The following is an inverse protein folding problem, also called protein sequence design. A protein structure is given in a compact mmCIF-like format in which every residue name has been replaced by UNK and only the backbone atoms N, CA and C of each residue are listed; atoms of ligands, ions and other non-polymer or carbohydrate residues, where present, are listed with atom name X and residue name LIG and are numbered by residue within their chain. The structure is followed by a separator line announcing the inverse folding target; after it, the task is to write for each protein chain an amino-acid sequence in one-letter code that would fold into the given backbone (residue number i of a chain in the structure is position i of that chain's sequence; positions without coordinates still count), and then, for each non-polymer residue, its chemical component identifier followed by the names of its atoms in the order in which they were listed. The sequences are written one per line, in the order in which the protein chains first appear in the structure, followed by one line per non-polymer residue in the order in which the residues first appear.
data_IF_119412386527
#
_entry.id   IF_119412386527
#
_cell.length_a   1.000
_cell.length_b   1.000
_cell.length_c   1.000
_cell.angle_alpha   90.00
_cell.angle_beta   90.00
_cell.angle_gamma   90.00
#
_symmetry.space_group_name_H-M   'P 1'
#
loop_
_entity.id
_entity.type
_entity.pdbx_description
1 polymer ?
#
# COMPACT_ATOMS: atom_id res chain seq x y z
N UNK A 1 9.30 18.26 -4.73
CA UNK A 1 7.83 19.28 -4.43
C UNK A 1 6.60 18.92 -5.75
N UNK A 2 5.52 17.99 -5.27
CA UNK A 2 4.77 17.82 -6.53
C UNK A 2 3.06 18.42 -5.61
N UNK A 3 2.88 19.28 -6.03
CA UNK A 3 1.71 20.19 -5.67
C UNK A 3 0.14 18.97 -6.09
N UNK A 4 -0.57 18.75 -4.91
CA UNK A 4 -1.71 18.02 -4.53
C UNK A 4 -2.53 19.07 -5.47
N UNK A 5 -3.37 19.11 -6.36
CA UNK A 5 -4.68 19.80 -6.58
C UNK A 5 -5.45 19.65 -6.05
N UNK A 6 -6.34 19.58 -5.09
CA UNK A 6 -7.40 19.22 -4.43
C UNK A 6 -8.48 20.18 -5.59
N UNK A 7 -9.02 18.90 -6.35
CA UNK A 7 -10.83 19.64 -6.63
C UNK A 7 -11.77 20.39 -5.42
N UNK A 8 -12.27 20.99 -6.29
CA UNK A 8 -13.42 21.60 -5.96
C UNK A 8 -14.25 21.06 -5.12
N UNK A 9 -14.77 19.85 -5.47
CA UNK A 9 -15.88 19.02 -4.55
C UNK A 9 -15.78 19.08 -3.25
N UNK A 10 -14.58 18.42 -2.79
CA UNK A 10 -14.16 18.02 -1.43
C UNK A 10 -13.74 19.21 -0.35
N UNK A 11 -14.24 20.42 -1.21
CA UNK A 11 -14.78 21.65 0.38
C UNK A 11 -15.71 22.48 0.16
N UNK A 12 -16.87 21.83 -0.25
CA UNK A 12 -18.38 21.83 -0.25
C UNK A 12 -18.49 21.23 0.50
N UNK A 13 -18.33 19.78 1.12
CA UNK A 13 -18.72 18.45 2.09
C UNK A 13 -18.36 19.26 3.42
N UNK A 14 -17.33 20.03 3.70
CA UNK A 14 -16.53 20.61 4.70
C UNK A 14 -17.57 21.59 5.14
N UNK A 15 -18.06 22.43 4.58
CA UNK A 15 -18.45 23.54 5.11
C UNK A 15 -20.08 24.15 5.02
N UNK A 16 -20.56 23.25 5.59
CA UNK A 16 -22.20 23.37 5.87
C UNK A 16 -22.18 22.60 6.75
N UNK A 17 -21.96 24.01 8.21
CA UNK A 17 -22.31 24.52 9.56
C UNK A 17 -23.53 23.81 9.49
N UNK A 18 -23.83 22.96 10.66
CA UNK A 18 -25.04 22.66 11.31
C UNK A 18 -25.94 24.22 11.39
N UNK A 19 -27.17 24.02 10.79
CA UNK A 19 -28.11 25.31 11.71
C UNK A 19 -29.47 24.80 11.38
N UNK A 20 -30.05 24.34 12.25
CA UNK A 20 -31.58 24.54 12.95
C UNK A 20 -32.84 24.10 12.12
N UNK A 21 -33.71 24.20 12.90
CA UNK A 21 -34.31 23.29 14.57
C UNK A 21 -35.49 22.83 14.29
N UNK A 22 -35.74 21.77 15.38
CA UNK A 22 -36.84 20.79 15.21
C UNK A 22 -38.01 21.62 16.13
N UNK A 23 -39.46 21.54 15.51
CA UNK A 23 -40.16 21.80 16.09
C UNK A 23 -41.21 20.84 17.17
N UNK A 24 -41.32 21.51 18.02
CA UNK A 24 -41.83 20.78 19.26
C UNK A 24 -42.83 19.81 19.43
N UNK A 25 -43.14 18.90 20.12
CA UNK A 25 -44.12 18.00 21.14
C UNK A 25 -45.44 18.52 21.39
N UNK A 26 -45.99 17.40 21.03
CA UNK A 26 -47.15 16.92 21.75
C UNK A 26 -46.43 15.13 22.37
N UNK A 27 -46.81 15.07 23.33
CA UNK A 27 -47.28 14.54 24.61
C UNK A 27 -48.62 13.50 24.89
N UNK A 28 -47.16 12.34 25.17
CA UNK A 28 -47.85 11.40 26.03
C UNK A 28 -47.26 10.50 27.10
N UNK A 29 -47.85 10.62 28.01
CA UNK A 29 -47.66 10.27 29.48
C UNK A 29 -46.84 8.53 29.35
N UNK A 30 -45.67 8.29 30.18
CA UNK A 30 -45.79 6.58 30.83
C UNK A 30 -44.75 6.85 31.58
N UNK A 31 -45.00 6.21 32.66
CA UNK A 31 -44.61 6.59 34.19
C UNK A 31 -43.50 5.69 34.09
N UNK A 32 -41.98 5.63 34.92
CA UNK A 32 -41.23 5.16 35.22
C UNK A 32 -41.36 3.99 36.49
N UNK A 33 -40.86 3.02 36.72
CA UNK A 33 -40.49 2.04 37.59
C UNK A 33 -39.28 2.13 38.02
N UNK A 34 -39.23 2.54 39.02
CA UNK A 34 -37.46 2.46 40.17
C UNK A 34 -37.26 0.79 39.83
N UNK A 35 -35.63 1.21 40.86
CA UNK A 35 -35.26 0.06 41.52
C UNK A 35 -33.56 -0.76 41.27
N UNK A 36 -32.61 -0.72 40.92
CA UNK A 36 -31.76 -0.61 42.02
C UNK A 36 -30.40 -0.32 42.34
N UNK A 37 -30.26 0.54 42.94
CA UNK A 37 -28.41 1.21 43.97
C UNK A 37 -27.61 0.79 42.56
N UNK A 38 -26.48 2.17 42.46
CA UNK A 38 -25.68 2.48 43.30
C UNK A 38 -24.55 1.61 43.96
N UNK A 39 -23.15 1.93 43.93
CA UNK A 39 -21.83 2.01 44.15
C UNK A 39 -21.08 3.28 43.83
N UNK A 40 -20.72 4.24 44.66
CA UNK A 40 -19.83 5.44 44.99
C UNK A 40 -18.21 4.66 45.40
N UNK A 41 -17.62 5.69 45.01
CA UNK A 41 -16.63 6.23 45.89
C UNK A 41 -15.56 6.67 44.78
N UNK A 42 -15.49 8.26 44.42
CA UNK A 42 -14.81 9.15 45.24
C UNK A 42 -13.45 9.69 45.48
N UNK A 43 -13.04 10.38 45.02
CA UNK A 43 -11.29 10.85 44.90
C UNK A 43 -10.56 12.46 44.28
N UNK A 44 -10.75 12.93 44.64
CA UNK A 44 -9.92 14.27 44.27
C UNK A 44 -8.72 14.43 43.23
N UNK A 45 -8.71 15.88 42.38
CA UNK A 45 -7.99 16.32 41.57
C UNK A 45 -7.48 17.20 42.76
N UNK A 46 -6.72 18.52 42.89
CA UNK A 46 -6.23 19.37 41.59
C UNK A 46 -4.52 19.36 41.07
N UNK A 47 -4.25 19.97 39.63
CA UNK A 47 -3.08 20.45 39.60
C UNK A 47 -3.68 21.41 38.17
N UNK A 48 -3.19 22.59 37.96
CA UNK A 48 -3.68 23.76 37.29
C UNK A 48 -2.31 24.38 37.13
N UNK A 49 -1.80 24.80 35.69
CA UNK A 49 -1.27 25.93 34.83
C UNK A 49 -1.11 25.94 33.74
N UNK A 50 -1.42 26.68 32.94
CA UNK A 50 -1.41 28.01 32.07
C UNK A 50 -0.73 27.53 30.77
N UNK A 51 -1.04 27.84 29.60
CA UNK A 51 -0.73 28.12 28.20
C UNK A 51 -0.34 28.98 27.96
N UNK A 52 0.90 29.27 27.11
CA UNK A 52 1.79 30.36 26.13
C UNK A 52 1.46 29.67 24.98
N UNK A 53 1.26 30.88 24.35
CA UNK A 53 1.23 31.21 22.83
C UNK A 53 2.68 31.89 22.13
N UNK A 54 3.01 31.82 21.04
CA UNK A 54 3.97 31.53 20.33
C UNK A 54 4.77 32.75 20.28
N UNK A 55 5.80 33.00 20.19
CA UNK A 55 6.98 34.04 19.59
C UNK A 55 7.95 33.90 18.00
N UNK A 56 7.56 34.79 17.23
CA UNK A 56 8.05 35.04 15.82
C UNK A 56 9.34 35.56 16.40
N UNK A 57 10.64 34.84 15.43
CA UNK A 57 11.90 35.51 15.25
C UNK A 57 11.92 35.88 13.87
N UNK A 58 12.54 36.93 13.41
CA UNK A 58 12.37 37.27 11.81
C UNK A 58 14.29 37.03 11.83
N UNK A 59 14.05 36.58 10.32
CA UNK A 59 15.74 36.32 9.81
C UNK A 59 15.93 36.88 8.62
N UNK A 60 17.16 37.98 9.54
CA UNK A 60 17.87 38.77 8.45
C UNK A 60 17.93 38.60 6.93
N UNK A 61 18.13 39.00 6.03
CA UNK A 61 18.54 38.79 4.51
C UNK A 61 19.99 39.53 4.73
N UNK A 62 21.00 38.84 4.43
CA UNK A 62 22.26 39.64 3.74
C UNK A 62 22.58 39.02 2.00
N UNK A 63 22.85 40.51 1.79
CA UNK A 63 23.18 40.69 0.20
C UNK A 63 24.73 40.65 0.03
N UNK A 64 25.75 40.10 -1.21
CA UNK A 64 26.34 40.56 -1.40
C UNK A 64 26.89 39.36 -2.97
N UNK A 65 27.22 39.37 -4.01
CA UNK A 65 27.64 40.25 -4.52
C UNK A 65 28.10 39.95 -6.08
N UNK A 66 27.63 40.12 -6.98
CA UNK A 66 28.97 39.48 -8.36
C UNK A 66 30.28 40.25 -8.19
N UNK A 67 31.41 39.88 -9.17
CA UNK A 67 32.16 40.35 -9.63
C UNK A 67 32.26 39.32 -10.84
N UNK A 68 33.19 40.48 -11.47
CA UNK A 68 32.91 39.96 -12.99
C UNK A 68 34.57 39.53 -13.60
N UNK A 69 34.64 38.76 -14.98
CA UNK A 69 35.71 38.33 -15.58
C UNK A 69 36.58 39.24 -15.60
N UNK A 70 38.05 39.08 -16.18
CA UNK A 70 39.15 39.62 -16.82
C UNK A 70 40.22 38.80 -17.12
N UNK A 71 40.00 38.99 -18.55
CA UNK A 71 40.90 38.17 -19.31
C UNK A 71 42.45 38.89 -19.92
N UNK A 72 43.46 37.79 -19.70
CA UNK A 72 44.56 38.28 -20.17
C UNK A 72 45.10 36.55 -20.80
N UNK A 73 45.99 36.77 -22.20
CA UNK A 73 46.78 35.61 -22.74
C UNK A 73 48.00 35.42 -21.94
N UNK A 74 48.54 34.49 -22.20
CA UNK A 74 49.75 34.12 -22.54
C UNK A 74 49.94 32.59 -23.38
N UNK A 75 51.54 31.99 -23.98
CA UNK A 75 51.45 30.96 -25.38
C UNK A 75 52.48 30.21 -24.04
N UNK A 76 52.28 29.13 -24.80
CA UNK A 76 53.53 28.07 -24.62
C UNK A 76 54.22 27.22 -23.69
N UNK A 77 54.34 26.22 -23.76
CA UNK A 77 55.41 25.37 -23.08
C UNK A 77 55.42 24.34 -23.32
N UNK A 78 56.04 22.92 -24.18
CA UNK A 78 55.65 21.27 -24.06
C UNK A 78 56.93 21.08 -23.08
N UNK A 79 55.87 20.27 -21.99
CA UNK A 79 56.67 18.94 -22.37
C UNK A 79 56.20 17.59 -21.10
N UNK A 80 55.84 16.42 -21.39
CA UNK A 80 55.54 15.49 -20.44
C UNK A 80 54.61 15.64 -19.27
N UNK A 81 53.75 14.98 -19.29
CA UNK A 81 53.16 14.41 -18.20
C UNK A 81 51.39 13.90 -19.21
N UNK A 82 51.91 12.81 -19.74
CA UNK A 82 50.79 12.21 -20.42
C UNK A 82 50.05 11.12 -19.28
N UNK A 83 50.02 11.29 -18.08
CA UNK A 83 49.68 9.93 -16.68
C UNK A 83 48.61 10.15 -15.80
N UNK A 84 48.58 11.63 -15.91
CA UNK A 84 47.49 11.93 -15.03
C UNK A 84 46.26 12.51 -15.62
N UNK A 85 46.05 12.50 -16.39
CA UNK A 85 44.64 13.19 -16.63
C UNK A 85 43.77 12.38 -15.90
N UNK A 86 43.26 12.81 -14.99
CA UNK A 86 42.07 13.05 -13.57
C UNK A 86 40.45 12.53 -14.43
N UNK A 87 40.44 11.37 -14.11
CA UNK A 87 39.08 10.91 -14.79
C UNK A 87 38.29 12.30 -13.53
N UNK A 88 37.61 13.07 -14.70
CA UNK A 88 36.25 14.09 -13.97
C UNK A 88 35.46 13.19 -13.60
N UNK A 89 34.81 13.32 -11.74
CA UNK A 89 33.98 12.45 -11.34
C UNK A 89 32.80 12.18 -11.82
N UNK A 90 32.64 11.28 -12.40
CA UNK A 90 31.60 10.73 -12.74
C UNK A 90 30.86 10.42 -11.70
N UNK A 91 29.65 10.94 -10.87
CA UNK A 91 28.41 10.80 -10.62
C UNK A 91 28.29 9.16 -11.19
N UNK A 92 27.90 8.42 -10.00
CA UNK A 92 27.99 6.63 -10.08
C UNK A 92 26.27 6.73 -10.77
N UNK A 93 26.20 5.52 -11.40
CA UNK A 93 24.95 5.22 -12.17
C UNK A 93 24.30 4.67 -10.91
N UNK A 94 23.28 4.88 -11.09
CA UNK A 94 21.85 4.66 -10.29
C UNK A 94 22.64 2.87 -9.53
N UNK A 95 22.86 2.15 -10.91
CA UNK A 95 23.17 0.37 -10.76
C UNK A 95 24.46 0.60 -9.86
N UNK A 96 25.46 1.17 -10.44
CA UNK A 96 26.68 1.55 -9.14
C UNK A 96 25.96 1.56 -7.97
N UNK A 97 25.62 3.07 -7.58
CA UNK A 97 25.22 3.23 -6.16
C UNK A 97 24.28 1.62 -5.74
N UNK A 98 23.69 1.09 -6.75
CA UNK A 98 22.99 -0.30 -5.96
C UNK A 98 24.00 -1.46 -5.99
N UNK A 99 24.72 -1.33 -6.45
CA UNK A 99 25.92 -2.07 -6.34
C UNK A 99 26.81 -2.03 -4.72
N UNK A 100 26.70 -1.03 -4.42
CA UNK A 100 27.79 -1.13 -3.20
C UNK A 100 26.92 -1.15 -2.59
N UNK A 101 25.50 -0.64 -1.96
CA UNK A 101 24.75 -1.10 -1.58
C UNK A 101 24.41 -2.18 -0.60
N UNK A 102 24.64 -3.22 -1.68
CA UNK A 102 24.07 -4.97 -1.59
C UNK A 102 25.87 -5.16 -1.25
N UNK A 103 26.91 -4.86 -1.99
CA UNK A 103 27.98 -5.37 -2.01
C UNK A 103 28.91 -5.34 -0.10
N UNK A 104 28.41 -3.69 0.50
CA UNK A 104 28.96 -3.60 1.62
C UNK A 104 30.30 -3.69 2.00
N UNK A 105 30.76 -3.11 0.61
CA UNK A 105 32.86 -2.77 0.73
C UNK A 105 33.32 -4.21 -0.28
N UNK A 106 32.38 -5.62 -0.06
CA UNK A 106 32.92 -6.27 -0.91
C UNK A 106 33.40 -6.29 -2.81
N UNK A 107 34.31 -6.65 -2.90
CA UNK A 107 34.56 -6.79 -4.90
C UNK A 107 33.10 -7.28 -6.15
N UNK A 108 32.82 -8.14 -5.18
CA UNK A 108 31.91 -9.05 -5.71
C UNK A 108 30.29 -9.09 -5.14
N UNK A 109 29.51 -9.44 -5.11
CA UNK A 109 28.46 -9.76 -4.77
C UNK A 109 27.72 -11.38 -4.91
N UNK A 110 27.55 -12.18 -4.30
CA UNK A 110 27.29 -13.82 -4.58
C UNK A 110 25.60 -13.46 -4.69
N UNK A 111 25.60 -14.39 -6.04
CA UNK A 111 23.96 -14.16 -6.39
C UNK A 111 22.72 -14.43 -5.35
N UNK A 112 23.34 -15.40 -4.71
CA UNK A 112 22.02 -15.77 -3.48
C UNK A 112 21.70 -14.31 -2.34
N UNK A 113 23.07 -13.70 -2.11
CA UNK A 113 23.07 -12.49 -1.13
C UNK A 113 21.78 -10.90 -1.96
N UNK A 114 21.94 -11.10 -3.12
CA UNK A 114 21.40 -10.48 -3.80
C UNK A 114 19.62 -11.33 -3.95
N UNK A 115 20.01 -12.04 -4.32
CA UNK A 115 18.20 -12.48 -4.01
C UNK A 115 17.55 -12.50 -2.69
N UNK A 116 18.43 -13.01 -1.09
CA UNK A 116 18.11 -12.48 0.10
C UNK A 116 17.39 -10.97 0.16
N UNK A 117 18.95 -10.37 -0.33
CA UNK A 117 18.19 -8.73 0.23
C UNK A 117 17.14 -8.73 -0.30
N UNK A 118 16.96 -8.88 -1.83
CA UNK A 118 15.44 -8.66 -2.84
C UNK A 118 14.27 -8.84 -2.03
N UNK A 119 14.47 -10.40 -1.70
CA UNK A 119 13.64 -10.53 -0.74
C UNK A 119 12.95 -10.20 0.79
N UNK A 120 14.21 -9.78 1.24
CA UNK A 120 13.96 -8.71 2.82
C UNK A 120 12.89 -7.46 2.50
N UNK A 121 12.93 -6.70 1.04
CA UNK A 121 12.17 -5.77 0.65
C UNK A 121 10.85 -6.59 0.35
N UNK A 122 10.88 -7.54 0.39
CA UNK A 122 9.19 -7.98 0.18
C UNK A 122 8.52 -8.68 -1.26
N UNK A 123 9.65 -8.30 -2.41
CA UNK A 123 9.56 -8.53 -3.68
C UNK A 123 9.65 -10.45 -3.42
N UNK A 124 9.26 -10.88 -4.82
CA UNK A 124 9.51 -12.31 -4.88
C UNK A 124 10.24 -12.23 -6.08
N UNK A 125 11.03 -13.32 -6.35
CA UNK A 125 12.25 -13.30 -7.56
C UNK A 125 11.09 -14.17 -9.06
N UNK A 126 10.09 -14.15 -8.55
CA UNK A 126 9.14 -14.26 -9.73
C UNK A 126 8.04 -13.26 -9.87
N UNK A 127 8.10 -11.96 -9.42
CA UNK A 127 7.39 -10.90 -9.84
C UNK A 127 7.91 -10.53 -11.56
N UNK A 128 6.59 -10.36 -12.22
CA UNK A 128 6.71 -9.98 -13.94
C UNK A 128 7.51 -9.26 -13.93
N UNK A 129 7.59 -7.75 -13.43
CA UNK A 129 8.41 -6.62 -13.32
C UNK A 129 9.73 -7.26 -13.34
N UNK A 130 10.04 -7.75 -12.49
CA UNK A 130 11.76 -8.52 -12.30
C UNK A 130 12.24 -9.60 -13.53
N UNK A 131 11.53 -9.72 -14.13
CA UNK A 131 11.48 -11.15 -15.14
C UNK A 131 12.67 -10.74 -15.77
N UNK A 132 13.33 -9.54 -16.35
CA UNK A 132 14.60 -9.65 -17.26
C UNK A 132 15.80 -9.52 -16.42
N UNK A 133 15.74 -9.11 -15.43
CA UNK A 133 16.85 -9.27 -14.48
C UNK A 133 16.94 -10.77 -13.71
N UNK A 134 15.92 -11.34 -13.40
CA UNK A 134 16.05 -12.62 -12.84
C UNK A 134 16.84 -13.59 -13.62
N UNK A 135 16.30 -13.50 -15.72
CA UNK A 135 16.46 -13.97 -16.19
C UNK A 135 18.02 -13.87 -16.66
N UNK A 136 18.38 -12.58 -16.58
CA UNK A 136 20.13 -12.42 -16.74
C UNK A 136 20.78 -12.78 -15.78
N UNK A 137 20.55 -12.86 -14.60
CA UNK A 137 21.12 -13.11 -13.17
C UNK A 137 21.10 -14.53 -13.47
N UNK A 138 19.79 -15.58 -13.61
CA UNK A 138 20.17 -17.05 -14.28
C UNK A 138 21.33 -17.15 -15.13
N UNK A 139 21.02 -16.44 -16.64
CA UNK A 139 22.34 -16.62 -17.21
C UNK A 139 23.97 -16.65 -17.03
N UNK A 140 24.16 -15.75 -16.16
CA UNK A 140 25.46 -14.65 -15.42
C UNK A 140 25.65 -15.91 -14.72
N UNK A 141 24.98 -16.32 -13.71
CA UNK A 141 25.55 -17.77 -13.06
C UNK A 141 25.72 -18.83 -13.12
N UNK A 142 25.25 -19.28 -14.12
CA UNK A 142 25.41 -20.75 -14.96
C UNK A 142 26.68 -20.29 -15.69
N UNK A 143 27.21 -18.87 -16.55
CA UNK A 143 28.11 -19.01 -16.95
C UNK A 143 29.75 -18.66 -16.08
N UNK A 144 29.51 -18.21 -15.13
CA UNK A 144 30.72 -17.59 -14.14
C UNK A 144 30.98 -18.64 -12.86
N UNK A 145 32.15 -19.34 -13.00
CA UNK A 145 32.50 -20.55 -12.40
C UNK A 145 32.33 -19.92 -10.59
N UNK A 146 32.72 -18.60 -9.91
CA UNK A 146 32.31 -18.67 -8.54
C UNK A 146 30.88 -18.28 -8.41
N UNK A 147 29.91 -18.22 -9.65
CA UNK A 147 28.54 -17.75 -9.00
C UNK A 147 28.60 -16.56 -8.62
N UNK A 148 29.15 -15.35 -8.36
CA UNK A 148 29.67 -14.43 -7.99
C UNK A 148 29.35 -12.94 -9.23
N UNK A 149 28.71 -11.89 -8.90
CA UNK A 149 28.63 -11.03 -9.43
C UNK A 149 29.85 -9.97 -9.60
N UNK A 150 30.67 -9.72 -10.51
CA UNK A 150 30.70 -8.27 -10.46
C UNK A 150 30.32 -6.94 -10.80
N UNK A 151 30.74 -5.79 -10.78
CA UNK A 151 30.09 -4.61 -10.85
C UNK A 151 29.67 -4.20 -12.31
N UNK A 152 29.93 -4.93 -13.20
CA UNK A 152 29.92 -5.07 -14.43
C UNK A 152 28.40 -5.69 -14.51
N UNK A 153 28.80 -7.33 -14.04
CA UNK A 153 27.46 -8.29 -14.52
C UNK A 153 26.39 -8.05 -13.92
N UNK A 154 26.83 -7.44 -12.56
CA UNK A 154 26.05 -7.40 -11.73
C UNK A 154 24.88 -5.81 -12.19
N UNK A 155 25.68 -5.06 -13.05
CA UNK A 155 24.88 -3.81 -14.09
C UNK A 155 24.18 -4.35 -15.06
N UNK A 156 24.65 -4.80 -15.88
CA UNK A 156 24.00 -5.82 -17.02
C UNK A 156 22.74 -6.58 -15.97
N UNK A 157 22.61 -7.31 -14.85
CA UNK A 157 21.40 -7.51 -14.99
C UNK A 157 20.29 -6.73 -14.45
N UNK A 158 20.63 -5.79 -13.62
CA UNK A 158 19.46 -5.22 -13.12
C UNK A 158 19.85 -3.68 -14.35
N UNK A 159 19.86 -3.64 -15.07
CA UNK A 159 19.86 -2.50 -16.19
C UNK A 159 18.25 -2.42 -16.30
N UNK A 160 17.58 -3.51 -16.73
CA UNK A 160 16.47 -2.88 -17.15
C UNK A 160 15.55 -2.98 -16.34
N UNK A 161 15.25 -3.40 -14.93
CA UNK A 161 14.34 -2.83 -13.71
C UNK A 161 15.11 -2.52 -12.73
N UNK A 162 16.47 -1.33 -12.73
CA UNK A 162 16.82 -0.47 -12.01
C UNK A 162 15.67 0.31 -11.24
N UNK A 163 14.98 0.77 -12.05
CA UNK A 163 13.94 1.75 -10.97
C UNK A 163 12.90 1.20 -10.10
N UNK A 164 12.63 -0.12 -10.08
CA UNK A 164 11.76 -0.74 -9.24
C UNK A 164 13.13 -1.10 -7.78
N UNK A 165 14.00 -1.86 -8.38
CA UNK A 165 14.52 -2.38 -7.39
C UNK A 165 15.82 -0.81 -6.75
N UNK A 166 15.55 0.16 -7.26
CA UNK A 166 15.96 1.51 -6.10
C UNK A 166 15.38 1.96 -5.62
N UNK A 167 14.01 1.54 -5.65
CA UNK A 167 12.70 1.87 -4.94
C UNK A 167 13.00 1.23 -3.77
N UNK A 168 13.04 -0.38 -4.30
CA UNK A 168 12.78 -1.02 -3.67
C UNK A 168 13.97 -1.03 -2.39
N UNK A 169 15.02 -1.18 -2.63
CA UNK A 169 16.24 -1.43 -1.43
C UNK A 169 16.19 0.11 -0.88
N UNK A 170 16.04 1.34 -1.33
CA UNK A 170 16.23 2.91 -0.97
C UNK A 170 15.06 2.74 0.29
N UNK A 171 14.05 2.14 0.68
CA UNK A 171 12.98 1.59 1.45
C UNK A 171 11.72 2.99 1.16
N UNK A 172 11.71 2.72 -0.68
CA UNK A 172 10.71 3.95 -0.58
C UNK A 172 9.30 3.41 -1.05
N UNK A 173 9.09 1.79 -0.97
CA UNK A 173 7.75 0.74 -1.18
C UNK A 173 6.90 1.61 -0.08
N UNK A 174 5.88 1.73 0.06
CA UNK A 174 4.47 2.39 1.21
C UNK A 174 4.90 1.51 2.15
N UNK A 175 5.79 0.18 2.49
CA UNK A 175 5.56 -0.34 3.59
C UNK A 175 7.38 -0.47 3.24
N UNK A 176 8.29 0.88 4.07
CA UNK A 176 9.59 0.41 4.01
C UNK A 176 10.01 -0.40 4.86
N UNK A 177 9.85 -1.21 6.04
CA UNK A 177 10.58 -2.10 7.46
C UNK A 177 9.21 -3.19 6.69
N UNK A 178 9.11 -3.89 6.01
CA UNK A 178 8.69 -5.41 5.56
C UNK A 178 8.36 -6.18 6.22
N UNK A 179 9.97 -6.43 6.84
CA UNK A 179 10.16 -7.98 7.59
C UNK A 179 9.46 -7.34 8.87
N UNK A 180 9.83 -5.82 9.51
CA UNK A 180 9.30 -6.18 10.62
C UNK A 180 7.65 -5.93 10.70
N UNK A 181 6.71 -5.85 9.80
CA UNK A 181 5.66 -5.73 8.94
C UNK A 181 5.00 -7.47 9.32
N UNK A 182 5.90 -8.32 8.27
CA UNK A 182 5.09 -9.62 8.41
C UNK A 182 5.13 -10.16 9.87
N UNK A 183 6.40 -10.00 10.21
CA UNK A 183 6.56 -10.70 11.97
C UNK A 183 4.74 -10.14 12.61
N UNK A 184 4.77 -8.69 12.53
CA UNK A 184 3.24 -8.73 12.98
C UNK A 184 2.20 -9.19 12.34
N UNK A 185 2.40 -9.89 11.47
CA UNK A 185 1.11 -10.09 10.95
C UNK A 185 1.53 -11.71 11.33
N UNK A 186 2.32 -12.41 11.48
CA UNK A 186 3.04 -13.54 12.17
C UNK A 186 2.11 -13.79 13.32
N UNK A 187 2.44 -13.06 14.27
CA UNK A 187 1.88 -12.87 15.20
C UNK A 187 0.15 -12.57 15.39
N UNK A 188 -0.61 -12.07 14.67
CA UNK A 188 -2.07 -12.02 14.20
C UNK A 188 -2.65 -13.30 14.00
N UNK A 189 -1.64 -13.78 12.92
CA UNK A 189 -1.77 -15.10 12.33
C UNK A 189 -2.38 -15.69 13.09
N UNK A 190 -1.18 -16.51 14.42
CA UNK A 190 -1.43 -17.09 15.00
C UNK A 190 -1.72 -16.84 16.40
N UNK A 191 -2.62 -15.13 16.41
CA UNK A 191 -4.33 -14.88 18.18
C UNK A 191 -5.22 -15.43 16.94
N UNK A 192 -5.16 -15.20 16.04
CA UNK A 192 -6.44 -15.65 15.29
C UNK A 192 -6.82 -16.94 14.81
N UNK A 193 -6.17 -17.47 14.63
CA UNK A 193 -5.78 -19.51 14.39
C UNK A 193 -6.71 -19.78 15.86
N UNK A 194 -6.00 -19.46 16.78
CA UNK A 194 -6.52 -20.02 18.13
C UNK A 194 -8.33 -19.71 18.55
N UNK A 195 -8.78 -18.83 17.83
CA UNK A 195 -10.23 -18.44 18.27
C UNK A 195 -10.95 -19.35 18.09
N UNK A 196 -11.54 -19.96 18.96
CA UNK A 196 -12.55 -21.15 18.91
C UNK A 196 -14.13 -20.46 18.26
N UNK A 197 -14.84 -21.52 17.56
CA UNK A 197 -16.13 -21.53 17.05
C UNK A 197 -16.52 -21.44 15.37
N UNK A 198 -17.37 -20.63 15.29
CA UNK A 198 -17.55 -20.77 13.53
C UNK A 198 -18.27 -22.52 13.15
N UNK A 199 -19.08 -22.29 12.14
CA UNK A 199 -19.18 -23.59 11.79
C UNK A 199 -19.21 -22.92 9.98
N UNK A 200 -18.70 -24.56 9.87
CA UNK A 200 -18.19 -24.74 8.30
C UNK A 200 -19.80 -24.64 7.42
N UNK A 201 -19.35 -23.37 6.41
CA UNK A 201 -20.94 -24.12 5.27
C UNK A 201 -21.25 -25.11 4.80
N UNK A 202 -22.65 -25.70 5.54
CA UNK A 202 -22.75 -27.15 4.80
C UNK A 202 -23.99 -27.23 3.93
N UNK A 203 -24.48 -26.32 4.10
CA UNK A 203 -25.92 -25.98 2.71
C UNK A 203 -25.55 -26.55 1.68
N UNK A 204 -23.77 -26.35 1.09
CA UNK A 204 -23.69 -26.55 -0.23
C UNK A 204 -22.63 -28.06 -0.12
N UNK A 205 -22.73 -29.11 -0.50
CA UNK A 205 -21.54 -30.01 -0.35
C UNK A 205 -20.46 -30.26 -0.16
N UNK A 206 -19.92 -29.31 -1.66
CA UNK A 206 -18.83 -29.05 -1.93
C UNK A 206 -18.14 -28.07 -0.74
N UNK A 207 -19.12 -27.28 -0.08
CA UNK A 207 -17.94 -26.51 1.18
C UNK A 207 -18.07 -26.80 2.06
N UNK A 208 -19.15 -28.22 2.66
CA UNK A 208 -18.38 -28.92 3.89
C UNK A 208 -17.78 -30.00 3.63
N UNK A 209 -17.08 -29.82 2.33
CA UNK A 209 -15.65 -30.98 2.28
C UNK A 209 -14.77 -30.09 3.40
N UNK A 210 -14.31 -28.90 3.32
CA UNK A 210 -13.52 -28.47 3.86
C UNK A 210 -12.91 -28.58 5.25
N UNK A 211 -12.01 -28.63 6.23
CA UNK A 211 -11.92 -28.84 7.17
C UNK A 211 -11.94 -27.91 8.02
N UNK A 212 -12.35 -27.26 9.12
CA UNK A 212 -12.62 -26.18 9.99
C UNK A 212 -11.42 -25.57 10.26
N UNK A 213 -10.11 -26.24 10.27
CA UNK A 213 -9.16 -26.16 10.61
C UNK A 213 -8.10 -25.37 9.81
N UNK A 214 -8.52 -25.37 8.66
CA UNK A 214 -7.48 -24.26 7.73
C UNK A 214 -7.24 -22.59 7.97
N UNK A 215 -6.62 -22.50 7.99
CA UNK A 215 -6.60 -20.94 8.20
C UNK A 215 -5.19 -20.56 7.73
N UNK A 216 -5.76 -18.87 6.97
CA UNK A 216 -4.60 -18.80 5.93
C UNK A 216 -4.62 -17.11 5.62
N UNK A 217 -3.30 -16.81 6.02
CA UNK A 217 -3.43 -14.95 5.27
C UNK A 217 -2.32 -14.81 4.40
N UNK A 218 -2.75 -14.00 3.57
CA UNK A 218 -1.91 -13.41 2.63
C UNK A 218 -1.93 -12.29 1.88
N UNK A 219 -1.16 -11.03 1.90
CA UNK A 219 -1.27 -9.92 1.68
C UNK A 219 0.06 -9.60 0.45
N UNK A 220 -0.64 -8.50 -0.42
CA UNK A 220 0.31 -7.86 -1.52
C UNK A 220 -0.28 -6.34 -1.18
N UNK A 221 0.82 -5.74 -1.34
CA UNK A 221 1.13 -4.36 -1.24
C UNK A 221 0.61 -3.51 -2.46
N UNK A 222 0.58 -2.24 -2.89
CA UNK A 222 0.38 -1.44 -4.23
C UNK A 222 1.58 -1.74 -4.75
N UNK A 223 2.90 -2.06 -4.02
CA UNK A 223 4.14 -1.94 -4.71
C UNK A 223 4.93 -3.24 -4.98
N UNK A 224 3.84 -4.64 -4.71
CA UNK A 224 3.94 -5.80 -5.25
C UNK A 224 4.69 -6.32 -4.08
N UNK A 225 4.79 -5.67 -2.67
CA UNK A 225 5.11 -6.80 -1.58
C UNK A 225 4.39 -7.77 -0.70
N UNK A 226 5.04 -8.79 -0.96
CA UNK A 226 4.01 -10.24 -0.60
C UNK A 226 4.49 -11.24 0.59
N UNK A 227 3.61 -11.66 1.53
CA UNK A 227 4.01 -12.05 2.55
C UNK A 227 2.55 -12.88 3.07
N UNK A 228 2.80 -14.32 3.65
CA UNK A 228 1.94 -15.52 2.83
C UNK A 228 1.96 -16.32 4.59
N UNK A 229 0.84 -16.73 4.99
CA UNK A 229 0.86 -17.60 6.27
C UNK A 229 -0.23 -18.74 6.04
N UNK A 230 0.66 -19.99 6.99
CA UNK A 230 -0.93 -20.81 6.75
C UNK A 230 -1.35 -21.56 5.46
N UNK A 231 -2.44 -21.76 5.12
CA UNK A 231 -2.78 -23.12 4.01
C UNK A 231 -3.11 -21.87 2.74
N UNK A 232 -2.54 -20.78 2.53
CA UNK A 232 -2.67 -19.99 1.07
C UNK A 232 -2.72 -20.53 0.08
N UNK A 233 -1.86 -21.77 0.00
CA UNK A 233 -2.12 -22.26 -1.73
C UNK A 233 -3.48 -23.49 -1.89
N UNK A 234 -4.15 -23.32 -0.51
CA UNK A 234 -5.23 -24.35 -0.64
C UNK A 234 -6.52 -23.35 -1.71
N UNK A 235 -6.88 -23.99 -2.77
CA UNK A 235 -7.79 -23.84 -3.21
C UNK A 235 -9.28 -23.24 -2.88
N UNK A 236 -10.26 -22.68 -2.77
CA UNK A 236 -11.40 -22.37 -2.64
C UNK A 236 -11.96 -21.21 -3.56
N UNK A 237 -13.84 -21.43 -3.33
CA UNK A 237 -14.24 -20.84 -4.44
C UNK A 237 -14.75 -19.04 -3.40
N UNK A 238 -14.78 -18.29 -4.16
CA UNK A 238 -14.62 -16.89 -4.38
C UNK A 238 -15.93 -16.67 -3.41
N UNK A 239 -17.21 -17.56 -4.03
CA UNK A 239 -18.12 -16.80 -3.49
C UNK A 239 -18.78 -15.64 -3.12
N UNK A 240 -19.55 -15.02 -2.37
CA UNK A 240 -19.74 -13.37 -2.71
C UNK A 240 -18.60 -12.83 -2.58
N UNK A 241 -17.10 -13.02 -2.62
CA UNK A 241 -16.12 -12.10 -2.42
C UNK A 241 -15.80 -11.52 -4.23
N UNK A 242 -16.42 -12.35 -5.07
CA UNK A 242 -16.48 -12.30 -6.43
C UNK A 242 -17.91 -10.73 -7.04
N UNK A 243 -18.71 -10.60 -6.03
CA UNK A 243 -19.35 -9.52 -6.22
C UNK A 243 -19.01 -7.93 -6.31
N UNK A 244 -17.69 -7.56 -5.67
CA UNK A 244 -17.20 -6.25 -6.02
C UNK A 244 -16.65 -6.54 -7.13
N UNK A 245 -15.97 -7.55 -7.68
CA UNK A 245 -15.23 -7.26 -8.84
C UNK A 245 -16.08 -7.41 -10.42
N UNK A 246 -17.26 -8.07 -10.02
CA UNK A 246 -18.38 -7.79 -11.05
C UNK A 246 -18.48 -6.28 -11.10
N UNK A 247 -18.64 -5.95 -10.14
CA UNK A 247 -19.55 -4.70 -10.24
C UNK A 247 -18.02 -3.87 -10.84
N UNK A 248 -16.87 -3.25 -10.08
CA UNK A 248 -15.55 -2.92 -11.26
C UNK A 248 -15.78 -3.26 -12.34
N UNK A 249 -15.85 -4.74 -13.28
CA UNK A 249 -16.09 -4.54 -14.43
C UNK A 249 -17.24 -3.97 -15.24
N UNK A 250 -18.21 -4.27 -14.49
CA UNK A 250 -19.49 -3.43 -15.04
C UNK A 250 -19.59 -1.76 -15.06
N UNK A 251 -18.91 -1.26 -14.27
CA UNK A 251 -18.31 -0.06 -14.21
C UNK A 251 -17.50 0.48 -14.81
N UNK A 252 -16.18 -0.45 -14.82
CA UNK A 252 -15.29 -0.40 -16.17
C UNK A 252 -16.03 -0.07 -17.48
N UNK A 253 -16.97 -1.02 -17.85
CA UNK A 253 -17.31 -1.51 -19.31
C UNK A 253 -18.22 -0.09 -19.59
N UNK A 254 -19.43 0.09 -19.08
CA UNK A 254 -20.21 1.05 -18.90
C UNK A 254 -20.35 2.30 -18.29
N UNK A 255 -20.24 2.36 -17.66
CA UNK A 255 -19.29 3.59 -16.83
C UNK A 255 -20.36 3.51 -15.82
N UNK A 256 -20.34 4.52 -14.58
CA UNK A 256 -21.27 4.85 -13.23
C UNK A 256 -22.16 5.20 -13.55
N UNK A 257 -22.61 6.09 -14.39
CA UNK A 257 -24.19 6.43 -14.70
C UNK A 257 -25.16 5.37 -15.20
N UNK A 258 -24.73 4.47 -16.25
CA UNK A 258 -25.20 3.58 -16.82
C UNK A 258 -25.70 2.57 -15.81
N UNK A 259 -24.37 1.77 -15.01
CA UNK A 259 -24.74 0.68 -14.21
C UNK A 259 -25.95 1.16 -12.99
N UNK A 260 -25.68 2.49 -12.31
CA UNK A 260 -26.46 3.18 -11.42
C UNK A 260 -28.13 3.90 -11.67
N UNK A 261 -28.16 3.40 -13.26
CA UNK A 261 -29.57 3.19 -13.75
C UNK A 261 -30.15 1.71 -13.21
N UNK A 262 -30.14 0.32 -12.94
CA UNK A 262 -30.24 -0.42 -12.55
C UNK A 262 -29.83 -0.64 -11.23
N UNK A 263 -28.73 -0.47 -10.58
CA UNK A 263 -28.68 -0.93 -9.13
C UNK A 263 -28.25 0.38 -8.79
N UNK A 264 -29.05 0.26 -7.14
CA UNK A 264 -28.67 1.50 -6.45
C UNK A 264 -27.64 1.57 -5.83
N UNK A 265 -26.90 2.48 -4.77
CA UNK A 265 -25.79 2.59 -3.85
C UNK A 265 -25.91 2.63 -2.40
N UNK A 266 -26.79 2.62 -1.69
CA UNK A 266 -26.97 2.50 -0.44
C UNK A 266 -27.00 1.26 0.24
N UNK A 267 -27.04 1.13 1.43
CA UNK A 267 -27.10 0.15 2.21
C UNK A 267 -28.60 -0.29 2.07
N UNK A 268 -29.10 -1.65 2.38
CA UNK A 268 -30.38 -1.77 2.72
C UNK A 268 -30.99 -1.73 3.75
N UNK A 269 -30.16 -1.93 5.01
CA UNK A 269 -30.48 -1.66 6.34
C UNK A 269 -30.52 -3.18 6.75
N UNK A 270 -31.19 -3.73 6.00
CA UNK A 270 -31.37 -5.75 5.67
C UNK A 270 -30.32 -6.63 5.72
N UNK A 271 -30.92 -7.60 6.32
CA UNK A 271 -30.02 -9.05 6.12
C UNK A 271 -29.85 -9.09 4.55
N UNK A 272 -28.27 -9.60 4.09
CA UNK A 272 -28.36 -9.92 3.01
C UNK A 272 -28.93 -11.24 1.74
N UNK A 273 -29.56 -12.30 2.63
CA UNK A 273 -30.32 -12.97 1.57
C UNK A 273 -31.48 -12.57 1.60
N UNK A 274 -32.07 -11.12 1.79
CA UNK A 274 -33.64 -11.30 0.88
C UNK A 274 -33.22 -10.60 -0.45
N UNK A 275 -34.53 -11.09 -1.30
CA UNK A 275 -34.25 -10.37 -2.76
C UNK A 275 -35.58 -8.90 -2.56
N UNK A 276 -34.89 -8.18 -1.81
CA UNK A 276 -35.94 -6.53 -2.09
C UNK A 276 -34.80 -5.99 -2.71
N UNK A 277 -36.22 -5.12 -3.37
CA UNK A 277 -35.76 -3.58 -4.19
C UNK A 277 -36.19 -2.47 -3.62
N UNK A 278 -35.52 -1.69 -3.27
CA UNK A 278 -35.54 -0.17 -2.67
C UNK A 278 -36.89 0.37 -3.58
N UNK A 279 -37.35 1.74 -3.04
CA UNK A 279 -38.49 2.86 -3.58
C UNK A 279 -38.63 3.06 -5.18
N UNK A 280 -37.40 2.53 -5.73
CA UNK A 280 -37.32 2.75 -6.98
C UNK A 280 -37.47 1.51 -7.86
N UNK A 281 -37.36 0.13 -7.06
CA UNK A 281 -37.41 -1.25 -7.78
C UNK A 281 -36.18 -1.29 -8.21
N UNK A 282 -34.75 -0.84 -8.23
CA UNK A 282 -33.59 -1.56 -8.00
C UNK A 282 -33.52 -1.87 -7.04
N UNK A 283 -32.09 -3.25 -6.80
CA UNK A 283 -31.27 -3.32 -5.82
C UNK A 283 -30.80 -2.55 -5.08
N UNK A 284 -30.60 -2.95 -3.78
CA UNK A 284 -30.04 -1.26 -3.08
C UNK A 284 -29.08 -1.68 -3.08
N UNK A 285 -27.74 -2.24 -3.75
CA UNK A 285 -26.05 -2.18 -4.11
C UNK A 285 -25.86 -3.44 -4.39
N UNK A 286 -24.66 -3.25 -5.42
CA UNK A 286 -24.15 -4.25 -5.86
C UNK A 286 -23.79 -5.32 -4.71
N UNK A 287 -23.38 -5.12 -3.41
CA UNK A 287 -23.02 -6.36 -2.64
C UNK A 287 -24.08 -7.45 -2.21
N UNK A 288 -25.33 -6.86 -2.37
CA UNK A 288 -26.37 -7.74 -2.16
C UNK A 288 -26.25 -8.67 -3.17
N UNK A 289 -27.49 -9.77 -3.29
CA UNK A 289 -27.48 -10.94 -3.93
C UNK A 289 -28.10 -10.71 -5.68
N UNK A 290 -29.78 -9.65 -5.16
CA UNK A 290 -30.19 -9.17 -6.10
C UNK A 290 -29.07 -8.15 -6.68
N UNK A 291 -28.69 -7.34 -6.49
CA UNK A 291 -27.56 -6.47 -7.12
C UNK A 291 -26.59 -7.24 -7.70
N UNK A 292 -26.02 -8.24 -6.91
CA UNK A 292 -24.93 -9.23 -8.16
C UNK A 292 -25.37 -9.76 -9.45
N UNK A 293 -26.87 -9.84 -9.21
CA UNK A 293 -27.39 -10.67 -10.57
C UNK A 293 -27.76 -9.73 -11.52
N UNK A 294 -28.07 -8.91 -10.93
CA UNK A 294 -28.30 -7.14 -11.83
C UNK A 294 -27.17 -7.09 -12.59
N UNK A 295 -25.90 -7.22 -11.95
CA UNK A 295 -24.63 -6.47 -12.39
C UNK A 295 -24.11 -7.38 -13.75
N UNK A 296 -24.55 -8.64 -12.78
CA UNK A 296 -24.10 -9.92 -13.75
C UNK A 296 -24.60 -10.02 -15.31
N UNK A 297 -25.84 -9.33 -15.12
CA UNK A 297 -26.57 -9.10 -16.71
C UNK A 297 -26.26 -7.79 -17.59
N UNK A 298 -25.27 -6.84 -16.78
CA UNK A 298 -24.64 -5.88 -17.73
C UNK A 298 -23.33 -6.47 -18.10
N UNK A 299 -22.71 -7.60 -18.13
CA UNK A 299 -21.15 -7.98 -18.22
C UNK A 299 -21.44 -9.35 -19.48
N UNK A 300 -20.60 -8.67 -20.72
CA UNK A 300 -20.75 -9.63 -21.77
C UNK A 300 -20.00 -11.36 -21.40
#
# INVERSE_FOLDING_TARGET
MLHFRSTVVLKELFQTQLKRPLPGRAGVKATPAACFSTGRLDGRLPGRVRALAPQSFTRRHAVRSFCSKGDSHNEASKDSSAEKRRKAGILPSLEDLLFYTIAEGQEKIPAHKFTTALKATGLRTGDPRLKECMEMLKQTVKTTSDGALDRHLFKKCVQSNIVLLTQAFRKKFVIPDFQSFCAHIDELYDKAKNMPGGQVADYIPQLARFSPDLWAVSLCTVDGQRHTVGDTKVPFCLQSCVKPLKYAIAVHDHGTEYVHRFIAKEPSGLRFNKLFLNEEDKPHNPMVNAGAIVCTSLIK
#
